data_IF_873592868485
#
_entry.id   IF_873592868485
#
_cell.length_a   1.000
_cell.length_b   1.000
_cell.length_c   1.000
_cell.angle_alpha   90.00
_cell.angle_beta   90.00
_cell.angle_gamma   90.00
#
_symmetry.space_group_name_H-M   'P 1'
#
loop_
_entity.id
_entity.type
_entity.pdbx_description
1 polymer ?
#
# COMPACT_ATOMS: atom_id res chain seq x y z
N UNK A 1 -21.86 -11.27 -0.55
CA UNK A 1 -20.31 -10.78 0.59
C UNK A 1 -19.81 -12.38 -0.01
N UNK A 2 -18.37 -12.54 -0.09
CA UNK A 2 -17.48 -13.40 -0.25
C UNK A 2 -17.45 -14.11 1.46
N UNK A 3 -16.71 -15.36 1.17
CA UNK A 3 -16.71 -15.59 2.32
C UNK A 3 -15.30 -14.72 3.76
N UNK A 4 -14.77 -13.54 2.74
CA UNK A 4 -13.79 -13.20 3.99
C UNK A 4 -14.49 -11.93 4.45
N UNK A 5 -15.97 -11.68 4.29
CA UNK A 5 -16.66 -9.96 4.39
C UNK A 5 -16.42 -9.33 3.36
N UNK A 6 -16.03 -9.66 2.44
CA UNK A 6 -15.97 -8.76 1.00
C UNK A 6 -16.11 -8.68 0.06
N UNK A 7 -16.93 -7.76 -0.89
CA UNK A 7 -17.59 -7.98 -1.85
C UNK A 7 -16.67 -8.13 -3.31
N UNK A 8 -17.11 -8.80 -4.17
CA UNK A 8 -16.12 -8.37 -5.87
C UNK A 8 -15.95 -7.53 -5.82
N UNK A 9 -17.07 -6.61 -5.83
CA UNK A 9 -16.66 -5.15 -6.09
C UNK A 9 -16.11 -4.51 -5.55
N UNK A 10 -14.72 -3.60 -5.73
CA UNK A 10 -14.18 -2.97 -5.16
C UNK A 10 -13.89 -1.58 -5.55
N UNK A 11 -12.73 -0.68 -4.91
CA UNK A 11 -12.97 0.67 -4.85
C UNK A 11 -11.31 1.39 -5.41
N UNK A 12 -11.38 2.46 -5.64
CA UNK A 12 -9.96 3.03 -5.89
C UNK A 12 -9.85 4.47 -4.91
N UNK A 13 -8.96 4.65 -4.05
CA UNK A 13 -8.74 5.51 -3.19
C UNK A 13 -7.35 5.80 -2.71
N UNK A 14 -6.72 6.91 -3.38
CA UNK A 14 -5.87 7.63 -3.34
C UNK A 14 -4.81 8.12 -2.17
N UNK A 15 -3.61 8.04 -1.40
CA UNK A 15 -3.52 8.43 -0.31
C UNK A 15 -3.05 9.67 -0.04
N UNK A 16 -3.93 11.26 -0.59
CA UNK A 16 -3.77 12.26 -0.39
C UNK A 16 -4.91 12.93 1.00
N UNK A 17 -5.58 12.20 1.61
CA UNK A 17 -6.02 13.04 2.62
C UNK A 17 -6.19 12.00 4.31
N UNK A 18 -5.59 12.53 5.31
CA UNK A 18 -5.85 11.35 6.30
C UNK A 18 -7.49 11.47 7.44
N UNK A 19 -7.91 12.94 7.50
CA UNK A 19 -8.65 13.12 8.07
C UNK A 19 -10.32 12.09 7.74
N UNK A 20 -10.35 12.30 6.44
CA UNK A 20 -11.94 11.84 6.12
C UNK A 20 -11.15 10.35 5.98
N UNK A 21 -9.93 9.40 5.98
CA UNK A 21 -9.90 8.47 5.44
C UNK A 21 -10.59 6.70 6.20
N UNK A 22 -10.20 7.37 7.46
CA UNK A 22 -11.36 6.70 8.28
C UNK A 22 -12.71 6.35 8.17
N UNK A 23 -13.36 7.75 8.10
CA UNK A 23 -14.69 7.90 7.73
C UNK A 23 -15.03 7.38 6.17
N UNK A 24 -14.46 7.62 5.64
CA UNK A 24 -14.60 7.03 4.42
C UNK A 24 -14.73 5.21 4.52
N UNK A 25 -13.33 5.01 5.06
CA UNK A 25 -13.45 3.15 5.23
C UNK A 25 -14.31 2.55 5.81
N UNK A 26 -15.38 3.32 7.01
CA UNK A 26 -16.12 3.02 7.70
C UNK A 26 -17.58 2.72 6.78
N UNK A 27 -17.53 3.75 5.76
CA UNK A 27 -18.85 3.84 4.62
C UNK A 27 -18.59 2.58 3.77
N UNK A 28 -17.83 2.21 3.95
CA UNK A 28 -17.08 1.23 2.82
C UNK A 28 -16.81 0.06 3.03
N UNK A 29 -16.58 -0.58 4.32
CA UNK A 29 -16.27 -1.58 4.96
C UNK A 29 -16.13 -3.07 4.43
N UNK A 30 -17.12 -3.21 3.66
CA UNK A 30 -17.47 -4.04 3.07
C UNK A 30 -16.38 -4.01 1.56
N UNK A 31 -15.95 -2.94 1.07
CA UNK A 31 -15.34 -3.33 0.02
C UNK A 31 -13.70 -3.19 -0.24
N UNK A 32 -13.32 -4.05 -1.10
CA UNK A 32 -11.73 -4.41 -1.48
C UNK A 32 -10.77 -3.31 -1.69
N UNK A 33 -10.16 -2.39 -1.51
CA UNK A 33 -9.77 -1.06 -2.28
C UNK A 33 -8.65 -1.59 -2.89
N UNK A 34 -8.13 -0.62 -4.17
CA UNK A 34 -6.57 -0.64 -4.67
C UNK A 34 -6.12 0.45 -3.91
N UNK A 35 -5.06 0.61 -3.58
CA UNK A 35 -4.60 1.95 -2.57
C UNK A 35 -3.22 2.18 -3.93
N UNK A 36 -3.65 3.49 -4.97
CA UNK A 36 -2.36 3.45 -5.77
C UNK A 36 -1.38 4.62 -4.63
N UNK A 37 -0.22 4.31 -5.16
CA UNK A 37 0.44 6.45 -4.66
C UNK A 37 1.24 6.25 -3.89
N UNK A 38 2.02 4.92 -3.42
CA UNK A 38 3.11 4.74 -2.48
C UNK A 38 3.93 5.32 -2.21
N UNK A 39 4.74 6.27 -1.77
CA UNK A 39 5.90 7.06 -1.52
C UNK A 39 6.19 7.69 -2.95
N UNK A 40 5.67 7.71 -3.90
CA UNK A 40 5.33 8.61 -5.20
C UNK A 40 4.69 9.86 -4.96
N UNK A 41 3.57 10.01 -4.42
CA UNK A 41 2.43 10.79 -4.10
C UNK A 41 2.51 11.43 -3.10
N UNK A 42 3.43 11.31 -2.24
CA UNK A 42 3.57 11.66 -0.57
C UNK A 42 2.99 11.00 0.36
N UNK A 43 2.39 9.98 -0.07
CA UNK A 43 1.71 8.96 1.10
C UNK A 43 2.58 7.91 1.30
N UNK A 44 2.90 7.90 2.47
CA UNK A 44 3.67 6.87 3.03
C UNK A 44 3.08 6.07 4.07
N UNK A 45 3.45 5.01 5.01
CA UNK A 45 2.68 4.27 5.66
C UNK A 45 1.28 4.93 6.10
N UNK A 46 1.88 5.85 7.13
CA UNK A 46 0.89 6.22 8.00
C UNK A 46 -0.56 6.69 7.44
N UNK A 47 -0.33 7.01 5.92
CA UNK A 47 -1.47 7.48 5.10
C UNK A 47 -2.08 6.36 4.52
N UNK A 48 -1.42 5.20 4.43
CA UNK A 48 -2.38 4.00 3.80
C UNK A 48 -2.84 2.98 4.82
N UNK A 49 -2.60 3.05 6.19
CA UNK A 49 -2.83 2.01 7.61
C UNK A 49 -4.67 2.22 7.46
N UNK A 50 -4.70 4.10 7.93
CA UNK A 50 -6.15 4.21 7.59
C UNK A 50 -7.28 3.47 6.73
N UNK A 51 -6.98 3.19 5.70
CA UNK A 51 -7.67 1.98 4.42
C UNK A 51 -7.73 0.65 5.07
N UNK A 52 -7.08 0.29 5.90
CA UNK A 52 -6.91 -1.25 5.86
C UNK A 52 -7.49 -1.74 7.20
N UNK A 53 -8.03 -2.90 6.89
CA UNK A 53 -8.74 -3.38 8.14
C UNK A 53 -8.31 -4.78 8.79
N UNK A 54 -7.50 -4.08 9.96
CA UNK A 54 -6.17 -4.70 10.83
C UNK A 54 -5.52 -5.73 9.99
N UNK A 55 -5.12 -4.90 8.39
CA UNK A 55 -4.10 -4.97 7.55
C UNK A 55 -4.60 -5.51 6.43
N UNK A 56 -5.42 -5.75 6.58
CA UNK A 56 -6.55 -6.51 5.12
C UNK A 56 -7.58 -5.37 4.65
N UNK A 57 -8.10 -5.92 3.93
CA UNK A 57 -9.37 -5.28 2.78
C UNK A 57 -8.55 -4.31 1.74
N UNK A 58 -7.19 -4.33 1.29
CA UNK A 58 -6.79 -3.97 0.36
C UNK A 58 -5.63 -3.77 0.06
N UNK A 59 -5.13 -3.63 -1.41
CA UNK A 59 -3.85 -3.63 -1.91
C UNK A 59 -2.88 -2.27 -2.00
N UNK A 60 -1.99 -2.09 -1.74
CA UNK A 60 -1.27 -1.01 -1.76
C UNK A 60 -0.42 -1.18 -2.85
N UNK A 61 -0.79 -0.49 -3.94
CA UNK A 61 0.28 -0.30 -4.91
C UNK A 61 1.65 0.53 -4.85
N UNK A 62 2.52 0.13 -4.99
CA UNK A 62 4.22 1.09 -5.30
C UNK A 62 4.76 0.49 -6.64
N UNK A 63 4.75 1.18 -7.74
CA UNK A 63 4.72 0.92 -9.22
C UNK A 63 6.40 1.38 -8.94
N UNK A 64 6.92 2.80 -9.92
CA UNK A 64 8.35 3.36 -9.74
C UNK A 64 9.03 3.23 -8.44
N UNK A 65 8.66 3.01 -7.53
CA UNK A 65 9.14 2.87 -6.19
C UNK A 65 10.08 1.54 -5.91
N UNK A 66 9.03 0.63 -6.15
CA UNK A 66 10.00 -1.05 -6.47
C UNK A 66 10.82 -1.34 -7.88
N UNK A 67 10.07 -1.04 -8.80
CA UNK A 67 11.11 -1.45 -9.98
C UNK A 67 12.01 -0.54 -10.68
N UNK A 68 12.19 0.88 -10.25
CA UNK A 68 13.50 1.59 -9.98
C UNK A 68 14.54 1.88 -8.67
N UNK A 69 14.13 0.79 -7.56
CA UNK A 69 14.90 0.50 -6.81
C UNK A 69 16.72 0.02 -6.88
N UNK A 70 16.83 -0.45 -7.95
CA UNK A 70 17.81 -0.88 -8.50
C UNK A 70 19.11 -0.23 -8.83
N UNK A 71 18.25 1.59 -9.45
CA UNK A 71 19.43 2.74 -9.79
C UNK A 71 19.68 3.12 -8.51
N UNK A 72 19.83 3.14 -7.09
CA UNK A 72 20.15 3.12 -5.78
C UNK A 72 21.26 2.34 -5.56
N UNK A 73 21.27 1.33 -5.97
CA UNK A 73 22.77 0.02 -5.81
C UNK A 73 23.26 0.10 -6.38
N UNK A 74 24.97 -0.07 -5.71
CA UNK A 74 25.94 0.05 -7.00
C UNK A 74 26.14 -1.58 -7.86
N UNK A 75 26.10 -1.51 -8.84
CA UNK A 75 26.19 -2.04 -10.24
C UNK A 75 24.66 -2.47 -10.07
N UNK A 76 23.88 -1.26 -9.99
CA UNK A 76 22.16 -1.40 -9.98
C UNK A 76 21.50 -2.48 -10.73
N UNK A 77 21.84 -2.84 -12.48
CA UNK A 77 21.06 -3.51 -13.31
C UNK A 77 21.06 -5.40 -12.63
N UNK A 78 22.39 -5.37 -12.30
CA UNK A 78 23.30 -6.75 -11.80
C UNK A 78 22.09 -7.30 -10.31
N UNK A 79 21.60 -6.15 -9.87
CA UNK A 79 21.06 -6.42 -8.30
C UNK A 79 19.59 -5.94 -8.94
N UNK A 80 19.03 -5.74 -9.91
CA UNK A 80 17.55 -5.86 -9.90
C UNK A 80 16.47 -6.39 -8.95
N UNK A 81 16.53 -8.32 -8.67
CA UNK A 81 15.59 -8.53 -8.61
C UNK A 81 15.92 -8.52 -7.07
N UNK A 82 17.19 -8.49 -6.60
CA UNK A 82 17.37 -8.19 -4.96
C UNK A 82 16.97 -6.74 -4.22
N UNK A 83 16.71 -5.55 -5.23
CA UNK A 83 16.85 -3.90 -4.81
C UNK A 83 15.29 -4.11 -4.72
N UNK A 84 14.39 -4.91 -5.70
CA UNK A 84 13.02 -4.49 -6.04
C UNK A 84 12.34 -5.77 -4.42
N UNK A 85 12.97 -6.63 -4.17
CA UNK A 85 12.82 -7.50 -3.44
C UNK A 85 12.91 -6.85 -1.87
N UNK A 86 14.40 -6.06 -1.32
CA UNK A 86 14.34 -5.00 0.06
C UNK A 86 13.59 -3.86 -0.08
N UNK A 87 13.32 -3.14 -1.05
CA UNK A 87 12.50 -2.41 -1.28
C UNK A 87 10.97 -2.84 -0.87
N UNK A 88 10.58 -3.83 -1.51
CA UNK A 88 8.86 -4.44 -0.99
C UNK A 88 9.05 -4.65 0.53
N UNK A 89 9.99 -5.28 0.82
CA UNK A 89 10.30 -5.62 2.41
C UNK A 89 10.22 -4.17 3.11
N UNK A 90 10.90 -3.27 2.62
CA UNK A 90 10.63 -1.79 3.41
C UNK A 90 9.36 -1.65 3.59
N UNK A 91 8.76 -1.45 2.34
CA UNK A 91 7.32 -1.10 2.11
C UNK A 91 6.61 -1.67 2.88
N UNK A 92 6.59 -3.04 3.11
CA UNK A 92 5.63 -3.82 3.73
C UNK A 92 6.03 -3.67 5.07
N UNK A 93 6.81 -3.65 5.88
CA UNK A 93 7.03 -3.35 7.39
C UNK A 93 7.13 -2.25 7.63
N UNK A 94 7.45 -0.82 7.21
CA UNK A 94 6.49 0.19 7.11
C UNK A 94 5.34 0.62 7.66
N UNK A 95 4.25 -0.38 6.63
CA UNK A 95 3.20 -0.40 6.79
C UNK A 95 2.78 -0.93 8.55
N UNK A 96 3.15 -2.49 8.32
CA UNK A 96 3.02 -3.49 9.70
C UNK A 96 3.46 -2.61 10.74
N UNK A 97 4.53 -1.85 10.78
CA UNK A 97 4.88 -1.26 12.03
C UNK A 97 3.60 -0.25 12.50
N UNK A 98 3.42 0.84 11.21
CA UNK A 98 2.12 1.50 11.76
C UNK A 98 0.39 1.22 12.01
N UNK A 99 0.49 -0.45 11.85
CA UNK A 99 -0.74 -0.74 12.01
C UNK A 99 -0.92 -1.04 13.80
N UNK A 100 0.56 -1.10 14.51
CA UNK A 100 0.25 -1.20 15.93
C UNK A 100 -0.36 -0.26 16.54
#
# INVERSE_FOLDING_TARGET
MGKYGFSSIGGVVGCTNNEESRKLRSKIENLFLLIPGFGAQGGGAKDVVPYLIKGNGGVVNSSRGLLLAYKKEDKGYKNFAKASKNAVEVMRDSIIKELK
#
